data_IF_326611654237
#
_entry.id   IF_326611654237
#
_cell.length_a   1.000
_cell.length_b   1.000
_cell.length_c   1.000
_cell.angle_alpha   90.00
_cell.angle_beta   90.00
_cell.angle_gamma   90.00
#
_symmetry.space_group_name_H-M   'P 1'
#
loop_
_entity.id
_entity.type
_entity.pdbx_description
1 polymer ?
2 non-polymer ?
3 non-polymer ?
4 non-polymer ?
5 non-polymer ?
6 water ?
#
# COMPACT_ATOMS: atom_id res chain seq x y z
N UNK A 16 -12.97 -16.86 7.87
CA UNK A 16 -11.88 -17.83 7.75
C UNK A 16 -10.53 -17.16 7.38
N UNK A 17 -10.18 -16.07 8.07
CA UNK A 17 -8.91 -15.39 7.85
C UNK A 17 -7.75 -16.25 8.43
N UNK A 18 -6.55 -16.08 7.89
CA UNK A 18 -5.30 -16.73 8.35
C UNK A 18 -4.28 -15.61 8.65
N UNK A 19 -4.62 -14.78 9.64
CA UNK A 19 -3.81 -13.65 10.08
C UNK A 19 -2.43 -14.07 10.58
N UNK A 20 -1.37 -13.46 10.05
CA UNK A 20 0.00 -13.74 10.51
C UNK A 20 0.29 -12.68 11.60
N UNK A 21 0.58 -13.13 12.84
CA UNK A 21 0.64 -12.27 14.03
C UNK A 21 1.93 -11.46 14.23
N UNK A 22 2.99 -11.72 13.47
CA UNK A 22 4.19 -10.89 13.55
C UNK A 22 5.05 -11.14 12.32
N UNK A 23 6.19 -10.46 12.22
CA UNK A 23 7.07 -10.60 11.06
C UNK A 23 7.74 -11.95 11.03
N UNK A 24 8.04 -12.55 12.22
CA UNK A 24 8.64 -13.89 12.25
C UNK A 24 7.71 -14.91 11.61
N UNK A 25 6.41 -14.86 11.90
CA UNK A 25 5.45 -15.79 11.28
C UNK A 25 5.38 -15.56 9.77
N UNK A 26 5.34 -14.29 9.35
CA UNK A 26 5.28 -13.95 7.93
C UNK A 26 6.49 -14.56 7.20
N UNK A 27 7.69 -14.37 7.76
CA UNK A 27 8.91 -14.89 7.18
C UNK A 27 8.96 -16.42 7.16
N UNK A 28 8.42 -17.11 8.21
CA UNK A 28 8.37 -18.58 8.26
C UNK A 28 7.42 -19.09 7.14
N UNK A 29 6.34 -18.36 6.84
CA UNK A 29 5.43 -18.76 5.76
C UNK A 29 6.10 -18.56 4.40
N UNK A 30 6.81 -17.44 4.20
CA UNK A 30 7.52 -17.20 2.93
C UNK A 30 8.61 -18.26 2.73
N UNK A 31 9.33 -18.63 3.81
CA UNK A 31 10.39 -19.65 3.78
C UNK A 31 9.83 -21.03 3.35
N UNK A 32 8.66 -21.42 3.89
CA UNK A 32 7.98 -22.65 3.52
C UNK A 32 7.63 -22.68 2.01
N UNK A 33 7.34 -21.50 1.39
CA UNK A 33 7.06 -21.40 -0.05
C UNK A 33 8.29 -21.02 -0.87
N UNK A 34 9.51 -21.09 -0.27
CA UNK A 34 10.79 -20.76 -0.91
C UNK A 34 10.76 -19.37 -1.52
N UNK A 35 10.21 -18.38 -0.77
CA UNK A 35 10.02 -17.02 -1.25
C UNK A 35 10.80 -15.97 -0.45
N UNK A 36 11.79 -16.43 0.33
CA UNK A 36 12.70 -15.59 1.07
C UNK A 36 14.08 -16.24 1.02
N UNK A 37 15.12 -15.45 0.84
CA UNK A 37 16.49 -15.91 0.71
C UNK A 37 17.34 -15.17 1.71
N UNK A 38 18.25 -15.87 2.35
CA UNK A 38 19.15 -15.26 3.31
C UNK A 38 20.48 -14.95 2.63
N UNK A 39 20.99 -13.77 2.88
CA UNK A 39 22.27 -13.34 2.34
C UNK A 39 23.19 -13.23 3.55
N UNK A 40 24.18 -14.11 3.65
CA UNK A 40 25.11 -14.10 4.77
C UNK A 40 26.34 -13.27 4.51
N UNK A 41 26.67 -12.96 3.25
CA UNK A 41 27.81 -12.11 2.94
C UNK A 41 27.52 -10.66 3.39
N UNK A 42 28.53 -9.85 3.76
CA UNK A 42 28.22 -8.46 4.17
C UNK A 42 27.67 -7.63 3.02
N UNK A 43 26.67 -6.81 3.30
CA UNK A 43 26.05 -5.92 2.31
C UNK A 43 26.14 -4.51 2.88
N UNK A 44 26.55 -3.56 2.07
CA UNK A 44 26.65 -2.18 2.52
C UNK A 44 25.30 -1.46 2.51
N UNK A 45 24.81 -0.89 3.65
CA UNK A 45 23.59 -0.08 3.59
C UNK A 45 23.76 1.17 2.71
N UNK A 46 25.02 1.58 2.44
CA UNK A 46 25.32 2.65 1.50
C UNK A 46 25.14 2.08 0.09
N UNK A 47 23.94 2.32 -0.49
CA UNK A 47 23.55 1.93 -1.85
C UNK A 47 23.38 0.43 -2.15
N UNK A 48 24.15 -0.50 -1.57
CA UNK A 48 24.03 -1.91 -1.96
C UNK A 48 22.72 -2.52 -1.52
N UNK A 49 22.26 -2.22 -0.30
CA UNK A 49 21.00 -2.80 0.20
C UNK A 49 19.83 -2.36 -0.70
N UNK A 50 19.80 -1.07 -1.06
CA UNK A 50 18.79 -0.52 -1.96
C UNK A 50 18.87 -1.15 -3.34
N UNK A 51 20.08 -1.31 -3.86
CA UNK A 51 20.30 -1.95 -5.17
C UNK A 51 19.86 -3.41 -5.14
N UNK A 52 20.12 -4.12 -4.01
CA UNK A 52 19.69 -5.50 -3.85
C UNK A 52 18.16 -5.59 -3.84
N UNK A 53 17.49 -4.62 -3.19
CA UNK A 53 16.01 -4.54 -3.19
C UNK A 53 15.48 -4.29 -4.61
N UNK A 54 16.08 -3.36 -5.37
CA UNK A 54 15.65 -3.10 -6.74
C UNK A 54 15.84 -4.29 -7.65
N UNK A 55 16.97 -5.00 -7.54
CA UNK A 55 17.22 -6.17 -8.35
C UNK A 55 16.09 -7.17 -8.07
N UNK A 56 15.76 -7.39 -6.79
CA UNK A 56 14.72 -8.31 -6.36
C UNK A 56 13.35 -7.97 -6.91
N UNK A 57 12.92 -6.67 -6.84
CA UNK A 57 11.62 -6.28 -7.39
C UNK A 57 11.57 -6.53 -8.89
N UNK A 58 12.60 -6.09 -9.57
CA UNK A 58 12.62 -6.08 -11.05
C UNK A 58 12.80 -7.47 -11.67
N UNK A 59 13.42 -8.38 -10.94
CA UNK A 59 13.59 -9.75 -11.41
C UNK A 59 12.59 -10.72 -10.77
N UNK A 60 11.64 -10.22 -9.94
CA UNK A 60 10.64 -11.06 -9.27
C UNK A 60 11.37 -12.14 -8.42
N UNK A 61 12.38 -11.70 -7.66
CA UNK A 61 13.16 -12.62 -6.82
C UNK A 61 12.55 -12.82 -5.46
N UNK A 62 13.09 -13.77 -4.67
CA UNK A 62 12.58 -13.93 -3.29
C UNK A 62 12.85 -12.67 -2.45
N UNK A 63 12.04 -12.43 -1.42
CA UNK A 63 12.34 -11.35 -0.48
C UNK A 63 13.75 -11.67 0.10
N UNK A 64 14.54 -10.65 0.49
CA UNK A 64 15.90 -10.89 0.99
C UNK A 64 16.02 -10.57 2.44
N UNK A 65 16.69 -11.44 3.18
CA UNK A 65 17.05 -11.20 4.57
C UNK A 65 18.54 -10.91 4.52
N UNK A 66 18.92 -9.64 4.74
CA UNK A 66 20.33 -9.24 4.72
C UNK A 66 20.81 -9.42 6.14
N UNK A 67 21.54 -10.53 6.38
CA UNK A 67 21.98 -10.91 7.71
C UNK A 67 23.18 -10.19 8.24
N UNK A 68 23.95 -9.52 7.39
CA UNK A 68 25.20 -8.89 7.80
C UNK A 68 25.39 -7.57 7.06
N UNK A 69 25.30 -6.46 7.79
CA UNK A 69 25.42 -5.14 7.19
C UNK A 69 26.67 -4.44 7.62
N UNK A 70 27.38 -3.83 6.67
CA UNK A 70 28.59 -3.08 6.94
C UNK A 70 28.29 -1.99 7.99
N UNK A 71 29.14 -1.87 9.02
CA UNK A 71 28.97 -0.86 10.06
C UNK A 71 28.31 -1.34 11.33
N UNK A 72 27.23 -2.17 11.23
CA UNK A 72 26.53 -2.71 12.41
C UNK A 72 26.55 -4.26 12.47
N UNK A 73 27.17 -4.92 11.48
CA UNK A 73 27.32 -6.36 11.47
C UNK A 73 26.00 -7.12 11.45
N UNK A 74 25.91 -8.16 12.28
CA UNK A 74 24.75 -9.02 12.37
C UNK A 74 23.74 -8.55 13.43
N UNK A 75 23.93 -7.37 14.04
CA UNK A 75 23.01 -6.85 15.06
C UNK A 75 21.56 -6.73 14.57
N UNK A 76 21.35 -5.97 13.50
CA UNK A 76 20.04 -5.68 13.00
C UNK A 76 19.96 -6.10 11.55
N UNK A 77 19.07 -7.04 11.26
CA UNK A 77 18.90 -7.53 9.91
C UNK A 77 18.01 -6.58 9.13
N UNK A 78 18.07 -6.67 7.81
CA UNK A 78 17.24 -5.86 6.93
C UNK A 78 16.45 -6.81 6.06
N UNK A 79 15.14 -6.57 5.94
CA UNK A 79 14.28 -7.33 5.06
C UNK A 79 13.98 -6.45 3.83
N UNK A 80 14.38 -6.89 2.64
CA UNK A 80 14.13 -6.17 1.38
C UNK A 80 13.00 -6.86 0.62
N UNK A 81 12.22 -6.06 -0.14
CA UNK A 81 11.06 -6.49 -0.91
C UNK A 81 10.03 -7.25 -0.04
N UNK A 82 9.64 -6.67 1.12
CA UNK A 82 8.70 -7.36 2.02
C UNK A 82 7.38 -7.71 1.36
N UNK A 83 6.91 -6.87 0.41
CA UNK A 83 5.70 -7.16 -0.33
C UNK A 83 5.91 -6.91 -1.81
N UNK A 84 7.06 -7.35 -2.32
CA UNK A 84 7.29 -7.31 -3.77
C UNK A 84 6.49 -8.42 -4.45
N UNK A 85 6.56 -8.50 -5.79
CA UNK A 85 5.91 -9.62 -6.49
C UNK A 85 6.60 -10.92 -6.08
N UNK A 86 5.80 -11.96 -5.86
CA UNK A 86 6.29 -13.23 -5.32
C UNK A 86 6.92 -14.14 -6.37
N UNK A 87 7.79 -15.06 -5.94
CA UNK A 87 8.33 -16.11 -6.82
C UNK A 87 7.38 -17.35 -6.82
N UNK A 88 6.37 -17.38 -5.97
CA UNK A 88 5.52 -18.57 -5.84
C UNK A 88 4.86 -18.86 -7.18
N UNK A 89 5.08 -20.05 -7.80
CA UNK A 89 4.51 -20.28 -9.14
C UNK A 89 3.00 -20.04 -9.26
N UNK A 90 2.63 -19.24 -10.26
CA UNK A 90 1.26 -18.85 -10.50
C UNK A 90 0.66 -17.91 -9.46
N UNK A 91 1.46 -17.39 -8.49
CA UNK A 91 0.93 -16.54 -7.42
C UNK A 91 1.76 -15.28 -7.19
N UNK A 92 1.86 -14.39 -8.20
CA UNK A 92 2.65 -13.15 -8.01
C UNK A 92 2.18 -12.25 -6.84
N UNK A 93 0.89 -12.31 -6.45
CA UNK A 93 0.37 -11.45 -5.35
C UNK A 93 0.45 -12.12 -3.99
N UNK A 94 1.15 -13.25 -3.90
CA UNK A 94 1.21 -14.04 -2.66
C UNK A 94 1.70 -13.26 -1.43
N UNK A 95 2.66 -12.34 -1.58
CA UNK A 95 3.13 -11.58 -0.42
C UNK A 95 2.03 -10.64 0.09
N UNK A 96 1.26 -10.05 -0.85
CA UNK A 96 0.14 -9.19 -0.50
C UNK A 96 -0.94 -10.03 0.17
N UNK A 97 -1.31 -11.16 -0.48
CA UNK A 97 -2.37 -12.04 0.01
C UNK A 97 -2.06 -12.55 1.44
N UNK A 98 -0.83 -13.02 1.67
CA UNK A 98 -0.44 -13.52 2.99
C UNK A 98 -0.41 -12.44 4.03
N UNK A 99 0.05 -11.23 3.63
CA UNK A 99 0.07 -10.06 4.51
C UNK A 99 -1.33 -9.72 5.02
N UNK A 100 -2.35 -9.96 4.17
CA UNK A 100 -3.76 -9.67 4.45
C UNK A 100 -4.56 -10.88 4.90
N UNK A 101 -3.88 -11.92 5.36
CA UNK A 101 -4.47 -13.12 5.93
C UNK A 101 -5.24 -14.00 4.98
N UNK A 102 -4.96 -13.92 3.68
CA UNK A 102 -5.67 -14.67 2.66
C UNK A 102 -4.84 -15.78 2.13
N UNK A 103 -5.46 -16.65 1.34
CA UNK A 103 -4.77 -17.75 0.72
C UNK A 103 -3.66 -17.21 -0.19
N UNK A 104 -2.55 -17.95 -0.23
CA UNK A 104 -1.38 -17.65 -1.04
C UNK A 104 -1.81 -17.37 -2.52
N UNK A 105 -2.86 -18.05 -3.02
CA UNK A 105 -3.33 -17.90 -4.38
C UNK A 105 -4.54 -16.92 -4.54
N UNK A 106 -4.83 -16.08 -3.54
CA UNK A 106 -5.94 -15.13 -3.64
C UNK A 106 -5.70 -14.18 -4.84
N UNK A 107 -6.76 -13.96 -5.63
CA UNK A 107 -6.68 -13.11 -6.83
C UNK A 107 -6.71 -11.64 -6.46
N UNK A 108 -6.37 -10.80 -7.44
CA UNK A 108 -6.43 -9.34 -7.29
C UNK A 108 -7.81 -8.92 -6.80
N UNK A 109 -8.86 -9.48 -7.41
CA UNK A 109 -10.23 -9.14 -7.06
C UNK A 109 -10.59 -9.61 -5.62
N UNK A 110 -10.19 -10.83 -5.24
CA UNK A 110 -10.45 -11.30 -3.88
C UNK A 110 -9.77 -10.41 -2.85
N UNK A 111 -8.56 -9.93 -3.14
CA UNK A 111 -7.85 -9.04 -2.22
C UNK A 111 -8.60 -7.70 -2.04
N UNK A 112 -8.89 -6.98 -3.14
CA UNK A 112 -9.55 -5.67 -3.01
C UNK A 112 -10.97 -5.82 -2.47
N UNK A 113 -11.67 -6.89 -2.86
CA UNK A 113 -13.01 -7.15 -2.35
C UNK A 113 -13.00 -7.42 -0.82
N UNK A 114 -11.99 -8.12 -0.31
CA UNK A 114 -11.89 -8.40 1.14
C UNK A 114 -11.63 -7.10 1.89
N UNK A 115 -10.80 -6.21 1.35
CA UNK A 115 -10.56 -4.92 1.99
C UNK A 115 -11.78 -4.07 1.95
N UNK A 116 -12.48 -4.01 0.80
CA UNK A 116 -13.66 -3.14 0.67
C UNK A 116 -14.81 -3.70 1.53
N UNK A 117 -14.94 -5.02 1.66
CA UNK A 117 -15.98 -5.60 2.54
C UNK A 117 -15.79 -5.16 3.98
N UNK A 118 -14.52 -5.06 4.45
CA UNK A 118 -14.25 -4.61 5.83
C UNK A 118 -14.66 -3.13 6.08
N UNK A 119 -14.75 -2.29 5.01
CA UNK A 119 -15.19 -0.90 5.16
C UNK A 119 -16.67 -0.77 5.50
N UNK A 120 -17.44 -1.85 5.34
CA UNK A 120 -18.87 -1.87 5.68
C UNK A 120 -19.13 -2.45 7.08
N UNK A 121 -18.06 -2.80 7.82
CA UNK A 121 -18.15 -3.44 9.13
C UNK A 121 -17.80 -2.40 10.22
N UNK A 122 -18.29 -2.62 11.44
CA UNK A 122 -18.05 -1.74 12.57
C UNK A 122 -16.59 -1.87 13.03
N UNK A 123 -15.91 -0.79 13.47
CA UNK A 123 -14.53 -0.96 13.94
C UNK A 123 -14.43 -1.79 15.21
N UNK A 124 -13.31 -2.48 15.37
CA UNK A 124 -13.08 -3.32 16.53
C UNK A 124 -11.98 -2.65 17.34
N UNK A 125 -12.28 -2.26 18.58
CA UNK A 125 -11.32 -1.58 19.42
C UNK A 125 -10.15 -2.49 19.76
N UNK A 126 -8.90 -1.97 19.80
CA UNK A 126 -7.76 -2.84 20.17
C UNK A 126 -7.78 -3.21 21.66
N UNK A 127 -6.83 -4.01 22.08
CA UNK A 127 -6.69 -4.41 23.49
C UNK A 127 -5.28 -4.06 23.91
N UNK A 128 -5.11 -3.63 25.16
CA UNK A 128 -3.80 -3.23 25.68
C UNK A 128 -3.21 -4.39 26.47
N UNK A 129 -2.00 -4.85 26.09
CA UNK A 129 -1.30 -5.93 26.79
C UNK A 129 -0.21 -5.31 27.67
N UNK A 130 0.13 -6.00 28.77
CA UNK A 130 1.12 -5.50 29.72
C UNK A 130 2.54 -5.62 29.21
N UNK A 131 2.83 -6.58 28.31
CA UNK A 131 4.19 -6.76 27.79
C UNK A 131 4.21 -7.28 26.36
N UNK A 132 5.33 -7.04 25.67
CA UNK A 132 5.50 -7.41 24.27
C UNK A 132 6.95 -7.67 23.92
N UNK A 133 7.28 -8.57 22.95
CA UNK A 133 8.70 -8.75 22.58
C UNK A 133 9.40 -7.48 22.10
N UNK A 134 8.67 -6.52 21.50
CA UNK A 134 9.25 -5.25 21.03
C UNK A 134 9.88 -4.38 22.15
N UNK A 135 9.65 -4.71 23.44
CA UNK A 135 10.24 -4.01 24.56
C UNK A 135 11.20 -4.91 25.36
N UNK A 136 11.69 -6.03 24.76
CA UNK A 136 12.68 -6.90 25.44
C UNK A 136 13.98 -6.13 25.65
N UNK A 137 14.33 -5.21 24.74
CA UNK A 137 15.53 -4.37 24.86
C UNK A 137 15.07 -2.94 24.81
N UNK A 138 15.50 -2.12 25.78
CA UNK A 138 15.08 -0.73 25.91
C UNK A 138 16.31 0.16 25.98
N UNK A 139 16.42 1.15 25.07
CA UNK A 139 17.48 2.14 25.06
C UNK A 139 16.82 3.48 25.39
N UNK A 140 17.34 4.16 26.43
CA UNK A 140 16.82 5.45 26.92
C UNK A 140 17.94 6.47 26.97
N UNK A 141 17.59 7.75 26.94
CA UNK A 141 18.55 8.85 27.05
C UNK A 141 19.58 8.89 25.94
N UNK A 142 20.87 8.95 26.31
CA UNK A 142 21.98 8.98 25.35
C UNK A 142 22.16 7.63 24.64
N UNK A 143 21.64 6.52 25.22
CA UNK A 143 21.73 5.21 24.57
C UNK A 143 20.75 5.10 23.41
N UNK A 144 19.61 5.84 23.45
CA UNK A 144 18.62 5.87 22.37
C UNK A 144 19.23 6.68 21.22
N UNK A 145 20.13 6.03 20.47
CA UNK A 145 20.86 6.65 19.37
C UNK A 145 20.72 5.79 18.12
N UNK A 146 20.23 6.40 17.02
CA UNK A 146 20.03 5.71 15.76
C UNK A 146 21.33 5.21 15.13
N UNK A 147 22.52 5.75 15.54
CA UNK A 147 23.81 5.24 15.05
C UNK A 147 24.09 3.77 15.44
N UNK A 148 23.29 3.18 16.34
CA UNK A 148 23.39 1.76 16.67
C UNK A 148 22.77 0.86 15.58
N UNK A 149 21.93 1.43 14.69
CA UNK A 149 21.18 0.68 13.67
C UNK A 149 21.63 1.06 12.28
N UNK A 150 21.34 0.22 11.27
CA UNK A 150 21.70 0.61 9.89
C UNK A 150 21.04 1.93 9.48
N UNK A 151 21.72 2.67 8.62
CA UNK A 151 21.25 3.96 8.06
C UNK A 151 21.39 3.81 6.56
N UNK A 152 20.45 3.08 5.92
CA UNK A 152 20.59 2.83 4.47
C UNK A 152 20.41 4.04 3.54
N UNK A 153 21.39 4.28 2.62
CA UNK A 153 21.28 5.31 1.57
C UNK A 153 20.67 4.54 0.41
N UNK A 154 19.37 4.67 0.22
CA UNK A 154 18.60 3.82 -0.70
C UNK A 154 18.77 4.13 -2.16
N UNK A 155 19.04 5.36 -2.54
CA UNK A 155 19.26 5.71 -3.95
C UNK A 155 20.39 6.73 -3.98
N UNK A 156 21.18 6.69 -5.06
CA UNK A 156 22.36 7.56 -5.29
C UNK A 156 22.14 9.06 -4.96
N UNK A 157 21.06 9.63 -5.46
CA UNK A 157 20.72 11.05 -5.25
C UNK A 157 19.87 11.45 -4.04
N UNK A 158 19.55 10.51 -3.10
CA UNK A 158 18.73 10.87 -1.93
C UNK A 158 19.46 11.89 -1.05
N UNK A 159 18.69 12.67 -0.32
CA UNK A 159 19.27 13.68 0.57
C UNK A 159 20.02 13.12 1.77
N UNK A 160 19.74 11.86 2.11
CA UNK A 160 20.37 11.18 3.22
C UNK A 160 19.73 9.81 3.43
N UNK A 161 20.06 9.12 4.53
CA UNK A 161 19.47 7.79 4.75
C UNK A 161 17.98 7.81 5.04
N UNK A 162 17.19 6.96 4.38
CA UNK A 162 15.75 6.88 4.65
C UNK A 162 15.53 5.77 5.71
N UNK A 163 15.30 6.16 6.96
CA UNK A 163 15.05 5.21 8.05
C UNK A 163 13.66 4.62 8.03
N UNK A 164 12.65 5.36 7.53
CA UNK A 164 11.32 4.78 7.44
C UNK A 164 10.88 4.79 6.02
N UNK A 165 10.58 3.58 5.49
CA UNK A 165 10.00 3.39 4.16
C UNK A 165 8.83 2.39 4.23
N UNK A 166 8.83 1.46 5.21
CA UNK A 166 7.80 0.44 5.34
C UNK A 166 7.22 0.35 6.77
N UNK A 167 7.75 1.11 7.72
CA UNK A 167 7.24 1.14 9.08
C UNK A 167 6.09 2.13 9.20
N UNK A 168 5.45 2.09 10.35
CA UNK A 168 4.26 2.92 10.59
C UNK A 168 4.53 3.98 11.60
N UNK A 169 4.10 5.21 11.26
CA UNK A 169 4.20 6.38 12.13
C UNK A 169 2.87 6.43 12.88
N UNK A 170 2.94 6.53 14.21
CA UNK A 170 1.78 6.58 15.10
C UNK A 170 1.76 7.96 15.81
N UNK A 171 0.65 8.69 15.71
CA UNK A 171 0.46 9.97 16.40
C UNK A 171 -0.99 10.03 16.90
N UNK A 172 -1.24 10.77 17.99
CA UNK A 172 -2.59 11.00 18.49
C UNK A 172 -2.86 12.50 18.51
N UNK A 173 -4.14 12.89 18.46
CA UNK A 173 -4.56 14.30 18.59
C UNK A 173 -4.31 14.72 20.06
N UNK A 174 -4.12 16.04 20.36
CA UNK A 174 -3.89 16.44 21.76
C UNK A 174 -4.90 15.93 22.80
N UNK A 175 -6.19 15.83 22.45
CA UNK A 175 -7.21 15.31 23.35
C UNK A 175 -7.13 13.77 23.59
N UNK A 176 -6.33 13.06 22.79
CA UNK A 176 -6.15 11.61 22.90
C UNK A 176 -7.36 10.83 22.43
N UNK A 177 -8.25 11.49 21.66
CA UNK A 177 -9.50 10.89 21.18
C UNK A 177 -9.35 10.20 19.83
N UNK A 178 -8.28 10.52 19.08
CA UNK A 178 -8.07 9.95 17.76
C UNK A 178 -6.61 9.65 17.48
N UNK A 179 -6.31 8.42 16.98
CA UNK A 179 -4.95 7.98 16.66
C UNK A 179 -4.85 7.53 15.24
N UNK A 180 -3.88 8.12 14.51
CA UNK A 180 -3.63 7.83 13.13
C UNK A 180 -2.32 7.04 12.98
N UNK A 181 -2.35 6.02 12.12
CA UNK A 181 -1.20 5.19 11.78
C UNK A 181 -0.94 5.47 10.28
N UNK A 182 0.29 5.83 9.89
CA UNK A 182 0.59 6.11 8.46
C UNK A 182 2.01 5.74 8.07
N UNK A 183 2.20 5.33 6.81
CA UNK A 183 3.56 5.15 6.30
C UNK A 183 3.93 6.44 5.61
N UNK A 184 5.02 7.07 6.06
CA UNK A 184 5.58 8.21 5.33
C UNK A 184 7.09 8.05 5.42
N UNK A 185 7.80 8.59 4.44
CA UNK A 185 9.26 8.52 4.43
C UNK A 185 9.84 9.45 5.48
N UNK A 186 10.84 8.94 6.21
CA UNK A 186 11.53 9.65 7.27
C UNK A 186 13.03 9.51 7.00
N UNK A 187 13.74 10.64 6.93
CA UNK A 187 15.17 10.69 6.65
C UNK A 187 15.93 10.95 7.91
N UNK A 188 17.08 10.32 8.06
CA UNK A 188 17.95 10.52 9.19
C UNK A 188 18.74 11.84 9.04
N UNK A 189 18.83 12.65 10.10
CA UNK A 189 19.69 13.85 10.12
C UNK A 189 20.98 13.42 10.82
N UNK A 190 20.86 12.88 12.03
CA UNK A 190 21.98 12.37 12.83
C UNK A 190 21.45 11.26 13.76
N UNK A 191 22.23 10.87 14.77
CA UNK A 191 21.84 9.84 15.71
C UNK A 191 20.61 10.09 16.57
N UNK A 192 20.22 11.36 16.79
CA UNK A 192 19.06 11.69 17.61
C UNK A 192 17.92 12.34 16.85
N UNK A 193 18.13 12.70 15.58
CA UNK A 193 17.18 13.47 14.83
C UNK A 193 16.91 12.91 13.44
N UNK A 194 15.66 13.04 13.02
CA UNK A 194 15.18 12.62 11.70
C UNK A 194 14.25 13.72 11.20
N UNK A 195 13.91 13.66 9.94
CA UNK A 195 13.00 14.62 9.33
C UNK A 195 12.13 13.92 8.29
N UNK A 196 11.03 14.56 7.96
CA UNK A 196 10.10 14.11 6.95
C UNK A 196 9.25 15.30 6.50
N UNK A 197 8.53 15.17 5.38
CA UNK A 197 7.66 16.28 4.93
C UNK A 197 6.27 16.03 5.52
N UNK A 198 5.63 17.05 6.09
CA UNK A 198 4.29 16.93 6.69
C UNK A 198 3.27 17.65 5.77
N UNK A 199 2.69 16.88 4.83
CA UNK A 199 1.72 17.32 3.82
C UNK A 199 0.37 17.69 4.50
N UNK A 200 -0.22 18.87 4.23
CA UNK A 200 -1.50 19.22 4.89
C UNK A 200 -2.72 18.35 4.49
N UNK A 201 -2.69 17.65 3.34
CA UNK A 201 -3.79 16.77 2.92
C UNK A 201 -3.72 15.38 3.62
N UNK A 202 -2.62 15.08 4.33
CA UNK A 202 -2.45 13.81 5.02
C UNK A 202 -2.79 13.97 6.48
N UNK A 203 -3.23 12.86 7.11
CA UNK A 203 -3.59 12.86 8.52
C UNK A 203 -2.43 13.14 9.47
N UNK A 204 -1.18 12.71 9.17
CA UNK A 204 -0.01 13.10 10.00
C UNK A 204 0.13 14.62 10.09
N UNK A 205 0.07 15.30 8.95
CA UNK A 205 0.17 16.75 8.86
C UNK A 205 -0.97 17.45 9.55
N UNK A 206 -2.21 16.94 9.38
CA UNK A 206 -3.36 17.52 10.03
C UNK A 206 -3.23 17.41 11.54
N UNK A 207 -2.81 16.23 12.06
CA UNK A 207 -2.67 16.05 13.50
C UNK A 207 -1.54 16.95 14.04
N UNK A 208 -0.41 17.03 13.33
CA UNK A 208 0.71 17.90 13.70
C UNK A 208 0.29 19.38 13.84
N UNK A 209 -0.54 19.89 12.91
CA UNK A 209 -1.01 21.27 12.98
C UNK A 209 -1.75 21.54 14.31
N UNK A 210 -2.44 20.52 14.88
CA UNK A 210 -3.13 20.67 16.17
C UNK A 210 -2.11 20.82 17.28
N UNK A 211 -0.98 20.10 17.22
CA UNK A 211 0.08 20.21 18.23
C UNK A 211 0.82 21.55 18.10
N UNK A 212 0.96 22.10 16.88
CA UNK A 212 1.60 23.39 16.63
C UNK A 212 0.74 24.55 17.15
N UNK A 213 -0.61 24.43 17.03
CA UNK A 213 -1.55 25.45 17.54
C UNK A 213 -1.47 25.58 19.06
N UNK A 214 -1.25 24.47 19.79
CA UNK A 214 -1.09 24.50 21.24
C UNK A 214 0.34 24.84 21.67
N UNK A 215 1.27 24.94 20.71
CA UNK A 215 2.67 25.27 20.97
C UNK A 215 3.39 24.19 21.76
N UNK A 216 3.09 22.90 21.48
CA UNK A 216 3.68 21.77 22.19
C UNK A 216 4.28 20.76 21.22
N UNK A 217 5.44 20.13 21.54
CA UNK A 217 5.97 19.09 20.65
C UNK A 217 5.02 17.89 20.53
N UNK A 218 4.82 17.37 19.31
CA UNK A 218 3.90 16.25 19.09
C UNK A 218 4.57 14.93 19.44
N UNK A 219 4.09 14.15 20.44
CA UNK A 219 4.69 12.82 20.66
C UNK A 219 4.45 11.88 19.48
N UNK A 220 5.41 11.00 19.20
CA UNK A 220 5.29 10.06 18.09
C UNK A 220 5.95 8.75 18.42
N UNK A 221 5.65 7.75 17.60
CA UNK A 221 6.33 6.46 17.62
C UNK A 221 6.40 5.96 16.18
N UNK A 222 7.52 5.36 15.79
CA UNK A 222 7.69 4.74 14.49
C UNK A 222 7.94 3.26 14.79
N UNK A 223 7.13 2.36 14.22
CA UNK A 223 7.30 0.92 14.43
C UNK A 223 7.75 0.26 13.15
N UNK A 224 8.75 -0.61 13.26
CA UNK A 224 9.27 -1.37 12.12
C UNK A 224 8.96 -2.83 12.34
N UNK A 225 8.78 -3.55 11.23
CA UNK A 225 8.58 -5.00 11.28
C UNK A 225 7.41 -5.51 12.11
N UNK A 226 6.26 -4.86 12.04
CA UNK A 226 5.05 -5.34 12.74
C UNK A 226 4.49 -6.56 11.98
N UNK A 227 3.34 -7.13 12.45
CA UNK A 227 2.63 -8.14 11.68
C UNK A 227 2.40 -7.56 10.25
N UNK A 228 2.39 -8.40 9.21
CA UNK A 228 2.43 -7.86 7.85
C UNK A 228 1.22 -7.10 7.35
N UNK A 229 0.05 -7.26 7.98
CA UNK A 229 -1.14 -6.52 7.60
C UNK A 229 -1.15 -5.04 7.95
N UNK A 230 -0.41 -4.65 8.98
CA UNK A 230 -0.38 -3.23 9.43
C UNK A 230 0.11 -2.25 8.32
N UNK A 231 1.27 -2.44 7.66
CA UNK A 231 1.67 -1.44 6.63
C UNK A 231 0.67 -1.26 5.49
N UNK A 232 -0.12 -2.28 5.18
CA UNK A 232 -1.16 -2.13 4.15
C UNK A 232 -2.23 -1.15 4.65
N UNK A 233 -2.69 -1.33 5.87
CA UNK A 233 -3.75 -0.41 6.35
C UNK A 233 -3.17 0.96 6.67
N UNK A 234 -1.89 1.03 7.09
CA UNK A 234 -1.23 2.34 7.28
C UNK A 234 -1.02 3.12 5.94
N UNK A 235 -0.99 2.42 4.79
CA UNK A 235 -0.92 3.11 3.49
C UNK A 235 -2.31 3.43 2.93
N UNK A 236 -3.39 2.97 3.61
CA UNK A 236 -4.73 3.10 3.08
C UNK A 236 -5.34 4.48 3.33
N UNK A 237 -5.82 5.17 2.28
CA UNK A 237 -6.39 6.51 2.49
C UNK A 237 -7.82 6.48 2.99
N UNK A 238 -7.97 6.07 4.27
CA UNK A 238 -9.26 5.97 4.92
C UNK A 238 -9.81 7.35 5.20
N UNK A 239 -11.15 7.49 5.35
CA UNK A 239 -11.72 8.82 5.57
C UNK A 239 -11.25 9.44 6.87
N UNK A 240 -11.38 10.78 6.98
CA UNK A 240 -11.08 11.50 8.21
C UNK A 240 -11.95 10.90 9.34
N UNK A 241 -11.33 10.64 10.47
CA UNK A 241 -12.05 10.09 11.62
C UNK A 241 -12.19 8.58 11.70
N UNK A 242 -11.58 7.81 10.78
CA UNK A 242 -11.62 6.35 10.82
C UNK A 242 -10.21 5.90 11.21
N UNK A 243 -10.03 5.32 12.40
CA UNK A 243 -8.71 4.88 12.84
C UNK A 243 -8.30 3.62 12.12
N UNK A 244 -7.03 3.54 11.74
CA UNK A 244 -6.48 2.37 11.05
C UNK A 244 -6.60 1.12 11.96
N UNK A 245 -6.32 1.26 13.26
CA UNK A 245 -6.34 0.13 14.21
C UNK A 245 -7.76 -0.50 14.32
N UNK A 246 -8.79 0.34 14.30
CA UNK A 246 -10.18 -0.13 14.31
C UNK A 246 -10.53 -0.84 13.02
N UNK A 247 -10.01 -0.33 11.89
CA UNK A 247 -10.23 -0.96 10.59
C UNK A 247 -9.49 -2.32 10.53
N UNK A 248 -8.23 -2.36 11.00
CA UNK A 248 -7.47 -3.62 11.06
C UNK A 248 -8.22 -4.65 11.87
N UNK A 249 -8.78 -4.21 12.98
CA UNK A 249 -9.57 -5.07 13.84
C UNK A 249 -10.81 -5.60 13.13
N UNK A 250 -11.54 -4.73 12.40
CA UNK A 250 -12.73 -5.16 11.65
C UNK A 250 -12.34 -6.11 10.50
N UNK A 251 -11.23 -5.80 9.83
CA UNK A 251 -10.71 -6.61 8.73
C UNK A 251 -10.37 -8.04 9.17
N UNK A 252 -9.58 -8.21 10.26
CA UNK A 252 -9.20 -9.55 10.72
C UNK A 252 -10.26 -10.22 11.61
N UNK A 253 -11.27 -9.46 12.05
CA UNK A 253 -12.33 -10.00 12.90
C UNK A 253 -11.90 -10.22 14.34
N UNK A 254 -10.88 -9.47 14.82
CA UNK A 254 -10.43 -9.57 16.20
C UNK A 254 -9.62 -8.35 16.62
N UNK A 255 -9.54 -8.03 17.93
CA UNK A 255 -8.75 -6.86 18.36
C UNK A 255 -7.24 -7.02 18.14
N UNK A 256 -6.58 -5.93 17.76
CA UNK A 256 -5.12 -5.91 17.65
C UNK A 256 -4.61 -5.68 19.07
N UNK A 257 -3.49 -6.32 19.42
CA UNK A 257 -2.89 -6.17 20.74
C UNK A 257 -1.89 -5.03 20.70
N UNK A 258 -2.05 -4.04 21.59
CA UNK A 258 -1.12 -2.91 21.67
C UNK A 258 -0.46 -2.89 23.02
N UNK A 259 0.72 -2.27 23.09
CA UNK A 259 1.48 -2.13 24.32
C UNK A 259 1.79 -0.65 24.54
N UNK A 260 1.83 -0.20 25.80
CA UNK A 260 2.13 1.20 26.10
C UNK A 260 3.58 1.50 25.78
N UNK A 261 3.83 2.62 25.07
CA UNK A 261 5.19 3.07 24.76
C UNK A 261 5.87 3.47 26.09
N UNK A 262 7.20 3.34 26.14
CA UNK A 262 7.98 3.57 27.37
C UNK A 262 8.14 5.03 27.82
N UNK A 263 8.28 5.99 26.90
CA UNK A 263 8.51 7.41 27.23
C UNK A 263 7.46 8.38 26.71
N UNK A 264 6.43 7.90 25.98
CA UNK A 264 5.36 8.75 25.44
C UNK A 264 4.01 8.09 25.70
N UNK A 265 2.94 8.90 25.78
CA UNK A 265 1.59 8.40 26.03
C UNK A 265 0.94 7.97 24.71
N UNK A 266 1.43 6.87 24.14
CA UNK A 266 0.94 6.28 22.92
C UNK A 266 0.92 4.78 23.09
N UNK A 267 0.09 4.12 22.30
CA UNK A 267 -0.06 2.67 22.26
C UNK A 267 0.54 2.23 20.94
N UNK A 268 1.38 1.19 20.95
CA UNK A 268 2.03 0.73 19.73
C UNK A 268 1.80 -0.76 19.51
N UNK A 269 1.84 -1.23 18.25
CA UNK A 269 1.65 -2.67 17.98
C UNK A 269 2.62 -3.55 18.79
N UNK A 270 2.09 -4.53 19.53
CA UNK A 270 2.94 -5.45 20.30
C UNK A 270 3.77 -6.39 19.39
N UNK A 271 3.40 -6.49 18.09
CA UNK A 271 4.08 -7.34 17.10
C UNK A 271 5.32 -6.67 16.45
N UNK A 272 5.67 -5.43 16.85
CA UNK A 272 6.79 -4.69 16.26
C UNK A 272 8.17 -5.34 16.49
N UNK A 273 9.10 -5.11 15.55
CA UNK A 273 10.49 -5.56 15.72
C UNK A 273 11.24 -4.44 16.48
N UNK A 274 11.02 -3.18 16.05
CA UNK A 274 11.65 -1.99 16.60
C UNK A 274 10.61 -0.89 16.83
N UNK A 275 10.77 -0.12 17.93
CA UNK A 275 9.91 1.02 18.23
C UNK A 275 10.82 2.22 18.46
N UNK A 276 10.65 3.30 17.70
CA UNK A 276 11.40 4.54 17.88
C UNK A 276 10.38 5.51 18.50
N UNK A 277 10.65 6.04 19.69
CA UNK A 277 9.73 6.95 20.36
C UNK A 277 10.37 8.32 20.48
N UNK A 278 9.55 9.36 20.49
CA UNK A 278 10.05 10.71 20.64
C UNK A 278 8.99 11.76 20.50
N UNK A 279 9.43 12.98 20.15
CA UNK A 279 8.56 14.13 19.89
C UNK A 279 8.99 14.83 18.61
N UNK A 280 8.01 15.34 17.84
CA UNK A 280 8.26 16.12 16.63
C UNK A 280 8.35 17.57 17.11
N UNK A 281 9.48 18.25 16.89
CA UNK A 281 9.70 19.63 17.33
C UNK A 281 9.14 20.64 16.31
N UNK A 282 8.92 21.94 16.67
CA UNK A 282 8.49 22.90 15.62
C UNK A 282 9.65 23.35 14.72
N UNK A 306 10.51 20.44 9.95
CA UNK A 306 9.90 19.58 10.99
C UNK A 306 10.83 18.43 11.35
N UNK A 307 11.35 18.42 12.60
CA UNK A 307 12.30 17.42 13.07
C UNK A 307 11.74 16.43 14.11
N UNK A 308 11.96 15.13 13.88
CA UNK A 308 11.60 14.06 14.82
C UNK A 308 12.79 13.95 15.77
N UNK A 309 12.59 14.05 17.09
CA UNK A 309 13.69 13.92 18.05
C UNK A 309 13.50 12.61 18.80
N UNK A 310 14.51 11.75 18.79
CA UNK A 310 14.43 10.40 19.38
C UNK A 310 14.64 10.44 20.90
N UNK A 311 13.65 9.97 21.69
CA UNK A 311 13.77 9.88 23.15
C UNK A 311 14.00 8.45 23.62
N UNK A 312 13.56 7.44 22.85
CA UNK A 312 13.75 6.05 23.24
C UNK A 312 13.68 5.14 22.02
N UNK A 313 14.42 4.04 22.07
CA UNK A 313 14.39 3.00 21.04
C UNK A 313 14.19 1.70 21.79
N UNK A 314 13.20 0.90 21.39
CA UNK A 314 12.99 -0.42 22.01
C UNK A 314 12.98 -1.42 20.87
N UNK A 315 13.44 -2.64 21.13
CA UNK A 315 13.48 -3.65 20.08
C UNK A 315 13.49 -5.04 20.66
N UNK A 316 12.98 -6.00 19.88
CA UNK A 316 13.01 -7.39 20.30
C UNK A 316 14.36 -7.98 19.91
N UNK A 317 14.76 -9.06 20.57
CA UNK A 317 16.01 -9.76 20.27
C UNK A 317 16.15 -10.09 18.77
N UNK A 318 17.36 -9.87 18.21
CA UNK A 318 17.69 -10.10 16.79
C UNK A 318 16.69 -9.32 15.88
N UNK A 319 16.64 -7.99 16.03
CA UNK A 319 15.65 -7.20 15.29
C UNK A 319 15.82 -7.22 13.78
N UNK A 320 14.70 -7.09 13.07
CA UNK A 320 14.67 -7.04 11.62
C UNK A 320 14.05 -5.69 11.26
N UNK A 321 14.74 -4.92 10.40
CA UNK A 321 14.27 -3.62 9.95
C UNK A 321 13.91 -3.75 8.48
N UNK A 322 12.61 -3.88 8.14
CA UNK A 322 12.23 -3.94 6.71
C UNK A 322 12.40 -2.63 5.99
N UNK A 323 12.73 -2.69 4.69
CA UNK A 323 12.83 -1.48 3.86
C UNK A 323 11.94 -1.65 2.65
N UNK A 324 11.56 -0.52 2.05
CA UNK A 324 10.83 -0.43 0.78
C UNK A 324 11.57 0.59 -0.08
N UNK A 325 12.01 0.19 -1.26
CA UNK A 325 12.87 1.02 -2.11
C UNK A 325 12.04 1.45 -3.35
N UNK A 326 11.36 2.60 -3.21
CA UNK A 326 10.45 3.12 -4.24
C UNK A 326 11.16 3.43 -5.55
N UNK A 327 10.44 3.25 -6.64
CA UNK A 327 10.94 3.55 -7.97
C UNK A 327 9.98 3.08 -9.02
N UNK A 328 10.51 2.58 -10.12
CA UNK A 328 9.68 2.08 -11.21
C UNK A 328 8.94 0.81 -10.82
N UNK A 329 7.89 0.42 -11.54
CA UNK A 329 7.18 -0.80 -11.16
C UNK A 329 8.09 -2.05 -11.13
N UNK A 330 7.92 -3.00 -10.21
CA UNK A 330 6.82 -3.10 -9.24
C UNK A 330 7.40 -3.16 -7.83
N UNK A 331 7.05 -2.22 -6.96
CA UNK A 331 7.47 -2.26 -5.55
C UNK A 331 6.19 -1.97 -4.68
N UNK A 332 6.36 -1.75 -3.38
CA UNK A 332 5.25 -1.53 -2.45
C UNK A 332 4.49 -0.24 -2.68
N UNK A 333 5.06 0.72 -3.41
CA UNK A 333 4.29 1.89 -3.85
C UNK A 333 3.09 1.36 -4.63
N UNK A 334 3.29 0.31 -5.41
CA UNK A 334 2.28 -0.29 -6.29
C UNK A 334 1.47 -1.42 -5.65
N UNK A 335 2.17 -2.38 -4.99
CA UNK A 335 1.52 -3.56 -4.41
C UNK A 335 0.78 -3.23 -3.11
N UNK A 336 1.15 -2.14 -2.42
CA UNK A 336 0.47 -1.80 -1.17
C UNK A 336 -0.28 -0.50 -1.33
N UNK A 337 0.41 0.62 -1.56
CA UNK A 337 -0.29 1.90 -1.66
C UNK A 337 -1.35 1.99 -2.77
N UNK A 338 -0.96 1.65 -3.99
CA UNK A 338 -1.93 1.72 -5.09
C UNK A 338 -3.04 0.69 -4.92
N UNK A 339 -2.69 -0.47 -4.37
CA UNK A 339 -3.67 -1.54 -4.20
C UNK A 339 -4.73 -1.20 -3.14
N UNK A 340 -4.30 -0.71 -1.98
CA UNK A 340 -5.26 -0.32 -0.93
C UNK A 340 -6.06 0.91 -1.33
N UNK A 341 -5.47 1.80 -2.19
CA UNK A 341 -6.18 2.95 -2.73
C UNK A 341 -7.29 2.43 -3.65
N UNK A 342 -7.02 1.45 -4.51
CA UNK A 342 -8.07 0.83 -5.35
C UNK A 342 -9.17 0.23 -4.46
N UNK A 343 -8.82 -0.44 -3.34
CA UNK A 343 -9.85 -1.02 -2.44
C UNK A 343 -10.70 0.11 -1.81
N UNK A 344 -10.07 1.20 -1.41
CA UNK A 344 -10.84 2.32 -0.86
C UNK A 344 -11.77 2.92 -1.96
N UNK A 345 -11.27 3.04 -3.21
CA UNK A 345 -12.11 3.57 -4.30
C UNK A 345 -13.30 2.64 -4.49
N UNK A 346 -13.06 1.30 -4.46
CA UNK A 346 -14.15 0.32 -4.63
C UNK A 346 -15.22 0.49 -3.55
N UNK A 347 -14.79 0.67 -2.30
CA UNK A 347 -15.70 0.87 -1.17
C UNK A 347 -16.48 2.19 -1.30
N UNK A 348 -15.82 3.29 -1.71
CA UNK A 348 -16.47 4.59 -1.86
C UNK A 348 -17.47 4.53 -3.00
N UNK A 349 -17.13 3.86 -4.12
CA UNK A 349 -18.05 3.80 -5.24
C UNK A 349 -19.25 2.94 -4.89
N UNK A 350 -19.04 1.82 -4.17
CA UNK A 350 -20.17 0.99 -3.74
C UNK A 350 -21.04 1.69 -2.71
N UNK A 351 -20.48 2.53 -1.81
CA UNK A 351 -21.24 3.29 -0.82
C UNK A 351 -22.11 4.34 -1.51
N UNK A 352 -21.74 4.79 -2.72
CA UNK A 352 -22.57 5.70 -3.51
C UNK A 352 -23.57 4.90 -4.37
N UNK A 353 -23.77 3.59 -4.10
CA UNK A 353 -24.69 2.68 -4.79
C UNK A 353 -24.38 2.49 -6.26
N UNK A 354 -23.09 2.61 -6.64
CA UNK A 354 -22.69 2.36 -8.01
C UNK A 354 -22.41 0.86 -8.20
N UNK A 355 -22.80 0.28 -9.35
CA UNK A 355 -22.64 -1.18 -9.55
C UNK A 355 -21.24 -1.52 -10.05
N UNK A 356 -20.28 -1.40 -9.14
CA UNK A 356 -18.87 -1.63 -9.42
C UNK A 356 -18.50 -3.05 -9.07
N UNK A 357 -18.09 -3.84 -10.08
CA UNK A 357 -17.65 -5.24 -9.88
C UNK A 357 -16.27 -5.25 -9.16
N UNK A 358 -15.33 -4.46 -9.68
CA UNK A 358 -14.01 -4.36 -9.09
C UNK A 358 -13.33 -3.00 -9.43
N UNK A 359 -12.28 -2.71 -8.70
CA UNK A 359 -11.42 -1.54 -8.92
C UNK A 359 -9.98 -1.98 -8.73
N UNK A 360 -9.06 -1.39 -9.49
CA UNK A 360 -7.68 -1.84 -9.43
C UNK A 360 -6.74 -0.72 -9.89
N UNK A 361 -5.57 -0.59 -9.26
CA UNK A 361 -4.54 0.36 -9.71
C UNK A 361 -3.43 -0.50 -10.36
N UNK A 362 -3.43 -0.61 -11.71
CA UNK A 362 -2.42 -1.46 -12.39
C UNK A 362 -0.99 -1.10 -12.01
N UNK A 363 -0.21 -2.12 -11.63
CA UNK A 363 1.15 -1.94 -11.16
C UNK A 363 2.02 -1.35 -12.24
N UNK A 364 1.81 -1.76 -13.49
CA UNK A 364 2.60 -1.24 -14.64
C UNK A 364 2.38 0.25 -14.89
N UNK A 365 1.23 0.83 -14.47
CA UNK A 365 0.99 2.27 -14.61
C UNK A 365 1.50 3.07 -13.35
N UNK A 366 2.31 2.41 -12.48
CA UNK A 366 2.98 3.02 -11.34
C UNK A 366 2.04 3.78 -10.41
N UNK A 367 0.86 3.21 -10.17
CA UNK A 367 -0.15 3.79 -9.28
C UNK A 367 -0.62 5.20 -9.76
N UNK A 368 -0.57 5.44 -11.08
CA UNK A 368 -1.09 6.67 -11.68
C UNK A 368 -2.56 6.43 -12.14
N UNK A 369 -2.92 5.17 -12.44
CA UNK A 369 -4.25 4.83 -13.00
C UNK A 369 -5.14 4.03 -12.10
N UNK A 370 -6.45 4.30 -12.16
CA UNK A 370 -7.47 3.49 -11.52
C UNK A 370 -8.30 2.89 -12.63
N UNK A 371 -8.59 1.58 -12.52
CA UNK A 371 -9.51 0.93 -13.44
C UNK A 371 -10.74 0.63 -12.63
N UNK A 372 -11.91 1.03 -13.14
CA UNK A 372 -13.20 0.76 -12.52
C UNK A 372 -13.97 -0.17 -13.41
N UNK A 373 -14.31 -1.37 -12.94
CA UNK A 373 -15.08 -2.32 -13.78
C UNK A 373 -16.50 -2.39 -13.28
N UNK A 374 -17.48 -2.15 -14.18
CA UNK A 374 -18.89 -2.24 -13.86
C UNK A 374 -19.42 -3.63 -14.06
N UNK A 375 -20.46 -4.00 -13.29
CA UNK A 375 -21.06 -5.34 -13.44
C UNK A 375 -21.72 -5.43 -14.82
N UNK A 376 -21.88 -6.64 -15.31
CA UNK A 376 -22.49 -6.88 -16.62
C UNK A 376 -23.91 -6.34 -16.67
N UNK A 377 -24.62 -6.37 -15.56
CA UNK A 377 -26.00 -5.86 -15.53
C UNK A 377 -26.08 -4.44 -15.01
N UNK A 378 -25.01 -3.62 -15.15
CA UNK A 378 -25.06 -2.25 -14.59
C UNK A 378 -26.26 -1.44 -15.11
N UNK A 379 -26.66 -1.63 -16.37
CA UNK A 379 -27.83 -0.89 -16.91
C UNK A 379 -29.10 -1.27 -16.17
N UNK A 380 -29.28 -2.56 -15.82
CA UNK A 380 -30.45 -3.00 -15.04
C UNK A 380 -30.41 -2.38 -13.64
N UNK A 381 -29.21 -2.24 -13.05
CA UNK A 381 -29.03 -1.66 -11.72
C UNK A 381 -29.14 -0.14 -11.67
N UNK A 382 -28.79 0.57 -12.78
CA UNK A 382 -28.81 2.04 -12.91
C UNK A 382 -29.65 2.33 -14.18
N UNK A 383 -30.98 2.13 -14.16
CA UNK A 383 -31.78 2.26 -15.40
C UNK A 383 -31.80 3.62 -16.12
N UNK A 384 -31.55 4.72 -15.43
CA UNK A 384 -31.62 6.04 -16.05
C UNK A 384 -30.37 6.63 -16.68
N UNK A 385 -29.24 5.90 -16.77
CA UNK A 385 -28.01 6.47 -17.32
C UNK A 385 -27.45 5.77 -18.55
N UNK A 386 -26.93 6.56 -19.46
CA UNK A 386 -26.18 6.09 -20.59
C UNK A 386 -24.75 5.77 -20.08
N UNK A 387 -23.90 5.26 -20.97
CA UNK A 387 -22.49 5.01 -20.66
C UNK A 387 -21.80 6.30 -20.24
N UNK A 388 -22.04 7.38 -20.98
CA UNK A 388 -21.46 8.68 -20.62
C UNK A 388 -21.96 9.15 -19.29
N UNK A 389 -23.24 8.93 -19.02
CA UNK A 389 -23.89 9.32 -17.77
C UNK A 389 -23.26 8.65 -16.55
N UNK A 390 -23.03 7.33 -16.64
CA UNK A 390 -22.44 6.59 -15.50
C UNK A 390 -20.96 7.03 -15.30
N UNK A 391 -20.22 7.39 -16.38
CA UNK A 391 -18.85 7.88 -16.22
C UNK A 391 -18.87 9.27 -15.57
N UNK A 392 -19.84 10.09 -15.94
CA UNK A 392 -20.02 11.41 -15.28
C UNK A 392 -20.26 11.18 -13.78
N UNK A 393 -21.18 10.29 -13.44
CA UNK A 393 -21.45 9.94 -12.05
C UNK A 393 -20.24 9.43 -11.29
N UNK A 394 -19.45 8.54 -11.91
CA UNK A 394 -18.23 8.03 -11.28
C UNK A 394 -17.26 9.18 -11.02
N UNK A 395 -17.07 10.05 -12.02
CA UNK A 395 -16.19 11.22 -11.85
C UNK A 395 -16.66 12.12 -10.70
N UNK A 396 -17.97 12.40 -10.66
CA UNK A 396 -18.56 13.24 -9.60
C UNK A 396 -18.34 12.61 -8.20
N UNK A 397 -18.55 11.30 -8.07
CA UNK A 397 -18.38 10.62 -6.76
C UNK A 397 -16.89 10.65 -6.39
N UNK A 398 -16.00 10.21 -7.29
CA UNK A 398 -14.58 10.21 -6.98
C UNK A 398 -14.05 11.60 -6.64
N UNK A 399 -14.55 12.65 -7.33
CA UNK A 399 -14.08 14.02 -7.10
C UNK A 399 -14.37 14.54 -5.69
N UNK A 400 -15.36 13.98 -5.01
CA UNK A 400 -15.71 14.40 -3.64
C UNK A 400 -14.88 13.67 -2.57
N UNK A 401 -13.93 12.78 -2.96
CA UNK A 401 -13.18 11.98 -2.00
C UNK A 401 -11.74 12.44 -1.82
N UNK A 402 -11.06 11.91 -0.78
CA UNK A 402 -9.66 12.32 -0.56
C UNK A 402 -8.67 11.64 -1.50
N UNK A 403 -9.10 10.71 -2.34
CA UNK A 403 -8.16 10.07 -3.28
C UNK A 403 -8.18 10.63 -4.69
N UNK A 404 -9.05 11.57 -4.97
CA UNK A 404 -9.26 12.10 -6.32
C UNK A 404 -7.98 12.66 -6.99
N UNK A 405 -7.11 13.39 -6.25
CA UNK A 405 -5.89 13.97 -6.82
C UNK A 405 -4.87 12.92 -7.29
N UNK A 406 -4.88 11.71 -6.73
CA UNK A 406 -3.97 10.62 -7.14
C UNK A 406 -4.35 10.05 -8.53
N UNK A 407 -5.63 10.16 -8.89
CA UNK A 407 -6.14 9.49 -10.09
C UNK A 407 -5.84 10.31 -11.34
N UNK A 408 -4.61 10.20 -11.90
CA UNK A 408 -4.28 10.95 -13.12
C UNK A 408 -5.21 10.50 -14.24
N UNK A 409 -5.54 9.17 -14.27
CA UNK A 409 -6.50 8.61 -15.23
C UNK A 409 -7.33 7.57 -14.55
N UNK A 410 -8.62 7.56 -14.87
CA UNK A 410 -9.57 6.53 -14.42
C UNK A 410 -10.12 5.96 -15.67
N UNK A 411 -10.00 4.63 -15.87
CA UNK A 411 -10.61 4.01 -17.06
C UNK A 411 -11.82 3.27 -16.56
N UNK A 412 -12.98 3.49 -17.23
CA UNK A 412 -14.22 2.80 -16.85
C UNK A 412 -14.47 1.69 -17.86
N UNK A 413 -14.47 0.41 -17.40
CA UNK A 413 -14.57 -0.76 -18.30
C UNK A 413 -15.60 -1.72 -17.83
N UNK A 414 -15.94 -2.70 -18.69
CA UNK A 414 -16.90 -3.76 -18.37
C UNK A 414 -16.16 -4.82 -17.58
N UNK A 415 -16.89 -5.66 -16.84
CA UNK A 415 -16.20 -6.63 -15.99
C UNK A 415 -15.85 -7.96 -16.70
N UNK A 416 -15.91 -8.02 -18.05
CA UNK A 416 -15.37 -9.18 -18.76
C UNK A 416 -13.82 -8.98 -18.88
N UNK A 417 -13.26 -7.87 -18.37
CA UNK A 417 -11.83 -7.57 -18.40
C UNK A 417 -11.30 -7.72 -17.00
N UNK A 418 -10.16 -8.42 -16.86
CA UNK A 418 -9.47 -8.51 -15.57
C UNK A 418 -8.46 -7.37 -15.62
N UNK A 419 -8.66 -6.28 -14.82
CA UNK A 419 -7.70 -5.17 -14.86
C UNK A 419 -6.33 -5.47 -14.27
N UNK A 420 -6.17 -6.60 -13.53
CA UNK A 420 -4.86 -7.02 -13.00
C UNK A 420 -4.08 -7.88 -14.07
N UNK A 421 -4.71 -8.20 -15.22
CA UNK A 421 -4.06 -8.91 -16.30
C UNK A 421 -3.55 -7.81 -17.27
N UNK A 422 -2.23 -7.57 -17.26
CA UNK A 422 -1.59 -6.53 -18.08
C UNK A 422 -2.04 -6.51 -19.55
N UNK A 423 -1.99 -7.69 -20.18
CA UNK A 423 -2.31 -7.86 -21.59
C UNK A 423 -3.78 -7.61 -21.88
N UNK A 424 -4.68 -8.24 -21.12
CA UNK A 424 -6.09 -8.04 -21.32
C UNK A 424 -6.48 -6.59 -21.06
N UNK A 425 -5.90 -5.96 -20.02
CA UNK A 425 -6.17 -4.55 -19.77
C UNK A 425 -5.73 -3.65 -20.97
N UNK A 426 -4.47 -3.84 -21.46
CA UNK A 426 -4.00 -3.03 -22.59
C UNK A 426 -4.88 -3.27 -23.83
N UNK A 427 -5.27 -4.52 -24.06
CA UNK A 427 -6.15 -4.86 -25.19
C UNK A 427 -7.52 -4.15 -25.07
N UNK A 428 -8.10 -4.17 -23.87
CA UNK A 428 -9.40 -3.52 -23.63
C UNK A 428 -9.34 -2.00 -23.85
N UNK A 429 -8.28 -1.35 -23.36
CA UNK A 429 -8.15 0.11 -23.53
C UNK A 429 -7.99 0.44 -25.05
N UNK A 430 -7.08 -0.28 -25.75
CA UNK A 430 -6.82 -0.05 -27.18
C UNK A 430 -8.03 -0.28 -28.07
N UNK A 431 -8.82 -1.27 -27.73
CA UNK A 431 -9.97 -1.66 -28.54
C UNK A 431 -11.29 -1.06 -28.06
N UNK A 432 -11.37 -0.46 -26.88
CA UNK A 432 -12.67 0.05 -26.40
C UNK A 432 -12.72 1.55 -26.10
N UNK A 433 -11.59 2.20 -25.91
CA UNK A 433 -11.58 3.63 -25.61
C UNK A 433 -11.35 4.34 -26.93
N UNK A 434 -12.29 5.23 -27.30
CA UNK A 434 -12.18 6.03 -28.49
C UNK A 434 -10.85 6.80 -28.51
N UNK A 435 -10.16 6.89 -29.65
CA UNK A 435 -8.97 7.79 -29.71
C UNK A 435 -9.28 9.29 -29.42
N UNK A 436 -10.56 9.76 -29.56
CA UNK A 436 -10.93 11.17 -29.33
C UNK A 436 -11.98 11.42 -28.25
N UNK A 437 -13.11 10.69 -28.29
CA UNK A 437 -14.24 10.99 -27.41
C UNK A 437 -14.31 10.07 -26.17
N UNK A 438 -15.30 10.29 -25.31
CA UNK A 438 -15.46 9.53 -24.07
C UNK A 438 -14.41 9.92 -23.05
N UNK A 439 -13.89 11.15 -23.10
CA UNK A 439 -12.85 11.57 -22.13
C UNK A 439 -13.48 12.72 -21.33
N UNK A 440 -13.36 12.65 -20.02
CA UNK A 440 -13.88 13.63 -19.10
C UNK A 440 -12.65 14.22 -18.43
N UNK A 441 -12.37 15.51 -18.62
CA UNK A 441 -11.21 16.13 -17.99
C UNK A 441 -11.64 17.03 -16.83
N UNK A 442 -10.98 16.88 -15.72
CA UNK A 442 -11.20 17.74 -14.56
C UNK A 442 -9.82 18.37 -14.25
N UNK A 443 -9.74 19.64 -13.82
CA UNK A 443 -8.46 20.29 -13.44
C UNK A 443 -8.59 20.59 -11.99
N UNK A 444 -7.52 20.40 -11.26
CA UNK A 444 -7.52 20.66 -9.84
C UNK A 444 -6.24 20.23 -9.21
N UNK A 445 -6.30 19.86 -7.95
CA UNK A 445 -5.13 19.40 -7.21
C UNK A 445 -4.56 18.12 -7.87
N UNK A 446 -3.24 18.01 -7.96
CA UNK A 446 -2.59 16.87 -8.58
C UNK A 446 -1.61 16.24 -7.61
N UNK A 447 -1.18 15.04 -7.95
CA UNK A 447 -0.20 14.33 -7.17
C UNK A 447 1.13 14.94 -7.57
N UNK A 448 1.86 15.64 -6.66
CA UNK A 448 3.13 16.23 -7.05
C UNK A 448 4.22 15.22 -7.50
N UNK A 449 4.10 13.95 -7.14
CA UNK A 449 5.04 12.89 -7.54
C UNK A 449 4.69 12.26 -8.88
N UNK A 450 3.49 12.54 -9.45
CA UNK A 450 3.09 11.94 -10.73
C UNK A 450 3.91 12.55 -11.80
N UNK A 451 4.29 11.77 -12.80
CA UNK A 451 5.19 12.24 -13.85
C UNK A 451 4.54 12.93 -15.03
N UNK A 452 3.25 12.69 -15.29
CA UNK A 452 2.59 13.19 -16.51
C UNK A 452 2.11 14.66 -16.46
N UNK A 453 2.85 15.54 -15.79
CA UNK A 453 2.50 16.96 -15.65
C UNK A 453 3.66 17.82 -16.08
N UNK A 454 3.35 19.02 -16.58
CA UNK A 454 4.38 19.99 -16.97
C UNK A 454 4.93 20.64 -15.72
N UNK A 455 6.08 21.31 -15.87
CA UNK A 455 6.71 22.01 -14.75
C UNK A 455 5.76 23.09 -14.20
N UNK A 456 5.02 23.80 -15.07
CA UNK A 456 4.06 24.80 -14.61
C UNK A 456 2.88 24.20 -13.87
N UNK A 457 2.36 23.05 -14.34
CA UNK A 457 1.29 22.36 -13.61
C UNK A 457 1.80 21.91 -12.24
N UNK A 458 3.04 21.40 -12.18
CA UNK A 458 3.60 20.95 -10.88
C UNK A 458 3.81 22.08 -9.91
N UNK A 459 4.37 23.17 -10.41
CA UNK A 459 4.65 24.35 -9.60
C UNK A 459 3.37 24.96 -9.04
N UNK A 460 2.27 24.96 -9.85
CA UNK A 460 1.00 25.51 -9.36
C UNK A 460 0.23 24.53 -8.52
N UNK A 461 0.56 23.24 -8.65
CA UNK A 461 -0.17 22.14 -8.01
C UNK A 461 -1.54 22.04 -8.66
N UNK A 462 -1.63 22.36 -9.96
CA UNK A 462 -2.92 22.44 -10.66
C UNK A 462 -2.77 21.84 -12.02
N UNK A 463 -3.54 20.78 -12.30
CA UNK A 463 -3.43 20.14 -13.60
C UNK A 463 -4.56 19.20 -13.95
N UNK A 464 -4.48 18.59 -15.15
CA UNK A 464 -5.58 17.74 -15.61
C UNK A 464 -5.60 16.31 -15.05
N UNK A 465 -6.80 15.79 -14.80
CA UNK A 465 -7.05 14.40 -14.41
C UNK A 465 -8.19 13.95 -15.34
N UNK A 466 -8.08 12.76 -15.94
CA UNK A 466 -9.08 12.31 -16.88
C UNK A 466 -9.82 11.06 -16.45
N UNK A 467 -11.10 10.97 -16.90
CA UNK A 467 -11.92 9.79 -16.73
C UNK A 467 -12.23 9.37 -18.17
N UNK A 468 -11.82 8.13 -18.54
CA UNK A 468 -11.99 7.61 -19.90
C UNK A 468 -13.01 6.50 -19.96
N UNK A 469 -13.92 6.61 -20.93
CA UNK A 469 -15.02 5.69 -21.06
C UNK A 469 -14.64 4.58 -22.02
N UNK A 470 -14.49 3.36 -21.49
CA UNK A 470 -14.26 2.19 -22.33
C UNK A 470 -15.40 1.19 -22.28
N UNK A 471 -16.59 1.63 -21.87
CA UNK A 471 -17.75 0.75 -21.76
C UNK A 471 -18.29 0.43 -23.12
N UNK A 472 -18.77 -0.77 -23.30
CA UNK A 472 -19.33 -1.14 -24.59
C UNK A 472 -20.82 -1.00 -24.59
N UNK A 473 -21.41 -0.85 -25.79
CA UNK A 473 -22.87 -0.96 -25.87
C UNK A 473 -23.25 -2.42 -25.64
N UNK A 474 -24.52 -2.76 -25.41
CA UNK A 474 -24.89 -4.19 -25.27
C UNK A 474 -24.44 -5.02 -26.48
N UNK A 475 -23.63 -6.07 -26.24
CA UNK A 475 -23.02 -6.88 -27.30
C UNK A 475 -22.95 -8.35 -26.89
N UNK A 476 -23.15 -9.26 -27.84
CA UNK A 476 -22.99 -10.71 -27.58
C UNK A 476 -21.51 -11.03 -27.28
N UNK A 477 -21.24 -12.00 -26.39
CA UNK A 477 -19.87 -12.44 -26.03
C UNK A 477 -18.97 -12.67 -27.26
N UNK A 478 -19.50 -13.34 -28.29
CA UNK A 478 -18.73 -13.66 -29.49
C UNK A 478 -18.47 -12.44 -30.40
N UNK A 479 -19.20 -11.32 -30.22
CA UNK A 479 -18.95 -10.08 -30.97
C UNK A 479 -17.91 -9.18 -30.28
N UNK A 480 -17.63 -9.39 -28.96
CA UNK A 480 -16.62 -8.59 -28.25
C UNK A 480 -15.36 -9.42 -27.87
N UNK A 481 -15.37 -10.78 -27.99
CA UNK A 481 -14.23 -11.62 -27.67
C UNK A 481 -13.87 -12.53 -28.83
N UNK A 482 -12.62 -12.97 -28.86
CA UNK A 482 -12.12 -13.95 -29.82
C UNK A 482 -10.91 -14.64 -29.17
N UNK A 483 -11.20 -15.62 -28.35
CA UNK A 483 -10.16 -16.35 -27.63
C UNK A 483 -10.64 -17.75 -27.30
N UNK A 484 -9.71 -18.64 -26.90
CA UNK A 484 -9.99 -20.02 -26.50
C UNK A 484 -11.19 -20.17 -25.56
N UNK A 485 -11.16 -19.43 -24.43
CA UNK A 485 -12.22 -19.51 -23.42
C UNK A 485 -13.56 -18.97 -23.90
N UNK A 486 -13.57 -17.91 -24.71
CA UNK A 486 -14.82 -17.24 -25.12
C UNK A 486 -15.42 -17.66 -26.49
N UNK A 487 -14.68 -18.36 -27.36
CA UNK A 487 -15.10 -18.58 -28.75
C UNK A 487 -15.34 -20.02 -29.15
N UNK A 488 -15.20 -20.98 -28.22
CA UNK A 488 -15.37 -22.37 -28.57
C UNK A 488 -16.28 -23.04 -27.60
N UNK A 489 -17.12 -23.98 -28.07
CA UNK A 489 -18.01 -24.72 -27.14
C UNK A 489 -17.21 -25.50 -26.09
N UNK A 490 -17.80 -25.72 -24.88
CA UNK A 490 -17.15 -26.48 -23.80
C UNK A 490 -16.64 -27.89 -24.23
N UNK A 491 -17.36 -28.71 -25.02
CA UNK A 491 -16.78 -30.02 -25.43
C UNK A 491 -15.53 -29.86 -26.30
N UNK A 492 -15.50 -28.86 -27.18
CA UNK A 492 -14.33 -28.58 -28.03
C UNK A 492 -13.13 -28.17 -27.14
N UNK A 493 -13.34 -27.31 -26.15
CA UNK A 493 -12.25 -26.88 -25.24
C UNK A 493 -11.74 -28.05 -24.38
N UNK A 494 -12.67 -28.85 -23.85
CA UNK A 494 -12.35 -30.06 -23.07
C UNK A 494 -11.46 -30.98 -23.87
N UNK A 495 -11.89 -31.31 -25.10
CA UNK A 495 -11.14 -32.17 -26.00
C UNK A 495 -9.74 -31.59 -26.28
N UNK A 496 -9.62 -30.26 -26.49
CA UNK A 496 -8.31 -29.64 -26.73
C UNK A 496 -7.45 -29.73 -25.47
N UNK A 497 -8.02 -29.45 -24.31
CA UNK A 497 -7.29 -29.55 -23.04
C UNK A 497 -6.74 -30.99 -22.81
N UNK A 498 -7.53 -32.03 -23.15
CA UNK A 498 -7.08 -33.42 -22.98
C UNK A 498 -5.93 -33.75 -23.93
N UNK A 499 -5.91 -33.17 -25.16
CA UNK A 499 -4.83 -33.38 -26.12
C UNK A 499 -3.54 -32.62 -25.79
N UNK A 500 -3.66 -31.38 -25.27
CA UNK A 500 -2.50 -30.49 -25.07
C UNK A 500 -2.02 -30.23 -23.63
N UNK A 501 -2.94 -30.07 -22.66
CA UNK A 501 -2.55 -29.75 -21.28
C UNK A 501 -1.91 -30.94 -20.57
#
# INVERSE_FOLDING_TARGET
MGSSHHHHHHSQDPNSMKRLKDLREYLAVLEAHQDVREIDEPVDPHLEAGAAARWTYENRGPALMLNDLTGTGRFCRILAAPAGLSTIPGSPLARVALSLGLDVSATAHEIVDSLAAARTREPVAPVVVDSAPCQDNVLLGDDANLDRFPAPLLHEGDGGPYLNTWGTIIVSTPDGSFTNWAIARVMKIDGKRMTGTFIPTQHLGQIRKLWDNLGQPMPFAIVQGTEPGIPFVASMPLPDGIEEVGFLGAYFGEPLELVRAKTVDLLVPASAEIVIEGHVMPGRTAVEGPMGEYAGYQPRHTSMQPEYVVDAITYRDDPIWPISVAGEPVDETHTAWGLVTAAEALALLRAAKLPVATAWMPFEAAAHWLIVCLTEDWRERMPGLSRDGICLRISQVLAATRIEAMMTRVFVLDDDVDPSDQTELAWAIATRVSPAHGRLVRHGMINPLAGCYSAEERRLGYGPKAVLNGLLPPMAERSRRSSFRHTYPEPVRQRVIELLA
#
